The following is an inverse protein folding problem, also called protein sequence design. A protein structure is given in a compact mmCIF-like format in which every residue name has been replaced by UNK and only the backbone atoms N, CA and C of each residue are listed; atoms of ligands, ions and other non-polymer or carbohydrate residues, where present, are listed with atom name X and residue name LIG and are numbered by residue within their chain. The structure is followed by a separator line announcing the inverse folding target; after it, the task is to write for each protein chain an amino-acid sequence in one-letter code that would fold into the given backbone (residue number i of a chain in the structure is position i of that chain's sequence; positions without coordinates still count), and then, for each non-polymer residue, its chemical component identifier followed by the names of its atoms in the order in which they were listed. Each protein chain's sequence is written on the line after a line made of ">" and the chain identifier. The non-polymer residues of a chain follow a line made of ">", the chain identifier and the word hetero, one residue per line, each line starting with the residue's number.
data_IF_698295994470
#
_entry.id   IF_698295994470
#
_cell.length_a   1.000
_cell.length_b   1.000
_cell.length_c   1.000
_cell.angle_alpha   90.00
_cell.angle_beta   90.00
_cell.angle_gamma   90.00
#
_symmetry.space_group_name_H-M   'P 1'
#
loop_
_entity.id
_entity.type
_entity.pdbx_description
1 polymer ?
#
# COMPACT_ATOMS: atom_id res chain seq x y z
N UNK A 1 3.77 -10.87 16.17
CA UNK A 1 2.61 -11.18 15.14
C UNK A 1 2.75 -9.16 15.40
N UNK A 2 3.08 -8.73 13.66
CA UNK A 2 2.63 -7.08 13.71
C UNK A 2 1.49 -6.84 13.09
N UNK A 3 1.00 -5.73 13.59
CA UNK A 3 -0.51 -5.68 13.08
C UNK A 3 -0.25 -3.96 12.91
N UNK A 4 -0.30 -4.40 11.11
CA UNK A 4 0.02 -2.93 10.23
C UNK A 4 -1.35 -2.13 10.41
N UNK A 5 -2.55 -2.87 10.64
CA UNK A 5 -4.16 -2.18 10.20
C UNK A 5 -4.18 -1.24 11.56
N UNK A 6 -3.96 -1.86 12.60
CA UNK A 6 -3.31 -0.74 13.82
C UNK A 6 -3.13 0.59 13.61
N UNK A 7 -1.84 0.31 13.44
CA UNK A 7 -0.44 1.05 13.09
C UNK A 7 -1.29 2.27 12.06
N UNK A 8 -1.59 1.66 10.97
CA UNK A 8 -1.68 2.94 10.13
C UNK A 8 -3.45 3.80 10.52
N UNK A 9 -4.47 2.98 11.40
CA UNK A 9 -5.18 3.73 11.97
C UNK A 9 -4.64 4.51 13.09
N UNK A 10 -3.86 4.08 14.00
CA UNK A 10 -3.18 5.45 14.76
C UNK A 10 -2.62 6.67 13.71
N UNK A 11 -1.94 6.40 13.00
CA UNK A 11 -1.17 7.44 11.98
C UNK A 11 -1.45 8.28 11.83
N UNK A 12 -3.47 7.59 11.12
CA UNK A 12 -3.82 9.02 10.65
C UNK A 12 -4.84 9.58 11.93
N UNK A 13 -4.26 9.28 13.36
CA UNK A 13 -4.57 10.25 14.54
C UNK A 13 -4.09 10.92 15.03
N UNK A 14 -2.59 10.98 14.85
CA UNK A 14 -0.67 11.53 15.68
C UNK A 14 -0.70 12.71 15.41
N UNK A 15 -0.75 13.41 16.75
CA UNK A 15 -0.04 15.18 16.74
C UNK A 15 1.35 14.67 15.77
N UNK A 16 1.15 16.20 15.08
CA UNK A 16 2.14 16.29 14.02
C UNK A 16 3.82 16.29 14.57
N UNK A 17 4.32 16.67 15.69
CA UNK A 17 5.50 16.28 16.20
C UNK A 17 5.83 14.73 16.40
N UNK A 18 4.67 13.69 16.60
CA UNK A 18 5.06 12.21 16.15
C UNK A 18 4.97 11.53 14.97
N UNK A 19 3.99 12.50 14.19
CA UNK A 19 3.98 11.87 12.73
C UNK A 19 5.29 12.39 12.16
N UNK A 20 5.99 13.04 12.29
CA UNK A 20 7.49 13.01 11.32
C UNK A 20 8.34 12.13 11.88
N UNK A 21 8.32 11.41 13.14
CA UNK A 21 8.88 10.21 13.51
C UNK A 21 8.50 8.81 12.45
N UNK A 22 7.29 8.59 12.74
CA UNK A 22 6.79 7.59 12.12
C UNK A 22 6.62 7.83 10.53
N UNK A 23 6.66 9.01 9.82
CA UNK A 23 6.75 8.50 8.44
C UNK A 23 7.99 8.25 8.06
N UNK A 24 9.14 8.43 9.34
CA UNK A 24 10.34 7.49 8.28
C UNK A 24 10.30 6.04 7.99
N UNK A 25 9.40 5.25 9.01
CA UNK A 25 9.19 3.67 8.96
C UNK A 25 7.55 3.84 8.44
N UNK A 26 6.76 4.62 8.05
CA UNK A 26 5.44 4.76 7.55
C UNK A 26 5.74 3.54 5.73
N UNK A 27 6.88 4.18 4.99
CA UNK A 27 7.16 3.80 3.50
C UNK A 27 7.67 2.14 3.63
N UNK A 28 8.15 1.69 5.02
CA UNK A 28 8.44 0.87 5.02
C UNK A 28 7.81 -0.40 5.42
N UNK A 29 6.54 0.11 6.32
CA UNK A 29 5.48 -0.48 6.50
C UNK A 29 4.38 -0.78 5.33
N UNK A 30 4.38 0.37 4.84
CA UNK A 30 3.59 0.50 3.21
C UNK A 30 4.39 -1.00 2.24
N UNK A 31 5.36 -0.84 2.04
CA UNK A 31 5.89 -1.83 1.61
C UNK A 31 6.04 -3.41 2.12
N UNK A 32 5.94 -3.34 3.10
CA UNK A 32 5.38 -4.77 3.77
C UNK A 32 4.07 -5.24 3.09
N UNK A 33 3.09 -4.63 4.07
CA UNK A 33 2.03 -4.17 3.53
C UNK A 33 1.22 -4.73 2.50
N UNK A 34 1.83 -3.61 1.24
CA UNK A 34 1.43 -4.14 0.39
C UNK A 34 1.63 -5.17 -0.40
N UNK A 35 2.93 -5.99 -0.20
CA UNK A 35 3.47 -7.21 -0.37
C UNK A 35 2.21 -8.38 -0.09
N UNK A 36 1.58 -8.42 1.09
CA UNK A 36 0.68 -9.14 1.79
C UNK A 36 -0.38 -9.23 1.40
N UNK A 37 -1.02 -7.88 0.55
CA UNK A 37 -2.06 -7.55 0.24
C UNK A 37 -1.99 -7.93 -1.24
N UNK A 38 -1.24 -8.14 -2.11
CA UNK A 38 -0.95 -9.14 -2.89
C UNK A 38 -0.92 -10.54 -3.28
N UNK A 39 -0.58 -10.80 -1.87
CA UNK A 39 -0.67 -12.32 -1.76
C UNK A 39 -1.77 -12.58 -1.11
N UNK A 40 -2.24 -11.85 -0.35
CA UNK A 40 -3.61 -12.52 0.46
C UNK A 40 -5.13 -12.34 -0.37
N UNK A 41 -5.15 -10.93 -0.95
CA UNK A 41 -6.64 -10.75 -2.14
C UNK A 41 -6.53 -10.89 -3.67
N UNK A 42 -5.45 -12.31 -4.20
CA UNK A 42 -5.89 -12.52 -5.73
C UNK A 42 -7.11 -12.71 -5.97
N UNK A 43 -7.98 -12.58 -7.48
CA UNK A 43 -6.76 -12.17 -8.14
C UNK A 43 -6.70 -10.66 -8.41
N UNK A 44 -7.60 -10.05 -8.02
CA UNK A 44 -7.78 -7.95 -8.31
C UNK A 44 -7.63 -7.28 -7.18
N UNK A 45 -7.56 -6.60 -6.67
CA UNK A 45 -7.59 -5.84 -5.63
C UNK A 45 -7.90 -3.85 -6.00
N UNK A 46 -9.28 -3.89 -5.97
CA UNK A 46 -9.51 -2.34 -6.17
C UNK A 46 -8.50 -0.95 -5.07
N UNK A 47 -8.03 -0.10 -5.79
CA UNK A 47 -6.96 1.00 -5.35
C UNK A 47 -7.79 2.00 -4.34
N UNK A 48 -9.33 1.88 -4.42
CA UNK A 48 -9.60 2.27 -3.29
C UNK A 48 -9.20 1.84 -1.58
N UNK A 49 -9.87 0.66 -1.68
CA UNK A 49 -9.49 -0.61 -1.17
C UNK A 49 -7.82 -0.49 -0.37
N UNK A 50 -7.10 -0.05 -1.11
CA UNK A 50 -5.43 -0.02 -0.98
C UNK A 50 -5.02 1.23 -0.61
N UNK A 51 -6.00 2.32 -0.89
CA UNK A 51 -5.53 3.79 -0.42
C UNK A 51 -6.01 3.43 1.01
N UNK A 52 -7.01 3.28 1.04
CA UNK A 52 -7.68 3.21 2.95
C UNK A 52 -6.30 2.74 3.66
N UNK A 53 -6.11 1.55 3.23
CA UNK A 53 -5.33 0.61 3.53
C UNK A 53 -4.31 0.76 4.71
N UNK A 54 -3.40 1.67 3.56
CA UNK A 54 -2.15 2.14 3.26
C UNK A 54 -1.93 3.54 3.92
N UNK A 55 -3.21 3.71 4.11
CA UNK A 55 -2.96 5.62 4.62
C UNK A 55 -2.71 6.19 3.66
N UNK A 56 -2.79 6.60 2.69
CA UNK A 56 -2.72 7.02 1.35
C UNK A 56 -3.83 8.71 1.38
N UNK A 57 -3.12 9.63 1.25
CA UNK A 57 -3.86 10.72 1.06
C UNK A 57 -5.14 10.44 -0.51
N UNK A 58 -4.47 10.33 -1.29
CA UNK A 58 -5.73 10.29 -2.43
C UNK A 58 -4.96 9.28 -3.18
N UNK A 59 -6.33 8.59 -3.89
CA UNK A 59 -5.88 7.41 -5.25
C UNK A 59 -4.92 7.68 -5.97
N UNK A 60 -4.94 9.02 -6.27
CA UNK A 60 -3.68 9.24 -7.39
C UNK A 60 -2.15 9.47 -6.47
N UNK A 61 -1.78 9.58 -5.37
CA UNK A 61 -0.69 9.68 -4.73
C UNK A 61 -0.81 8.04 -4.68
N UNK A 62 -1.34 7.26 -4.48
CA UNK A 62 -1.18 5.77 -4.38
C UNK A 62 -0.87 5.05 -5.73
N UNK A 63 -1.38 5.90 -6.42
CA UNK A 63 -1.10 5.12 -7.89
C UNK A 63 0.35 5.10 -8.45
N UNK A 64 0.62 6.49 -8.09
CA UNK A 64 2.11 7.23 -8.62
C UNK A 64 2.78 6.38 -7.35
N UNK A 65 3.07 6.16 -6.34
CA UNK A 65 3.73 5.68 -5.26
C UNK A 65 3.50 3.85 -5.73
N UNK A 66 2.71 3.47 -5.75
CA UNK A 66 3.01 1.59 -5.92
C UNK A 66 3.15 1.58 -7.62
N UNK A 67 3.12 2.19 -8.74
CA UNK A 67 3.79 2.40 -9.78
C UNK A 67 5.28 2.19 -9.56
N UNK A 68 5.26 3.52 -8.86
CA UNK A 68 7.29 3.14 -8.98
C UNK A 68 7.66 2.07 -7.96
N UNK A 69 6.81 1.51 -7.40
CA UNK A 69 7.41 0.34 -6.63
C UNK A 69 7.29 -0.97 -8.08
N UNK A 70 6.75 -1.02 -8.66
CA UNK A 70 6.53 -1.86 -9.70
C UNK A 70 5.41 -2.61 -9.47
N UNK A 71 4.31 -2.44 -9.19
CA UNK A 71 2.62 -2.94 -9.27
C UNK A 71 2.05 -2.34 -9.98
N UNK A 72 1.73 -3.67 -10.79
CA UNK A 72 0.78 -3.33 -12.00
C UNK A 72 -1.02 -3.41 -11.72
N UNK A 73 -0.79 -2.31 -12.47
CA UNK A 73 -2.80 -2.11 -12.66
C UNK A 73 -3.18 -2.48 -13.81
N UNK A 74 -4.49 -2.35 -13.77
CA UNK A 74 -5.40 -3.15 -15.00
C UNK A 74 -6.08 -1.36 -15.15
N UNK A 75 -5.92 -1.11 -16.55
CA UNK A 75 -6.08 0.42 -17.08
C UNK A 75 -7.83 0.80 -16.71
N UNK A 76 -8.69 -0.10 -17.05
CA UNK A 76 -9.81 0.14 -17.21
C UNK A 76 -10.39 0.45 -15.83
N UNK A 77 -9.73 0.12 -14.85
CA UNK A 77 -10.73 -0.56 -13.36
C UNK A 77 -9.84 0.19 -12.32
N UNK A 78 -8.49 0.86 -12.49
CA UNK A 78 -7.75 1.55 -11.53
C UNK A 78 -7.38 0.44 -10.35
N UNK A 79 -7.49 -1.33 -10.80
CA UNK A 79 -7.39 -2.11 -10.28
C UNK A 79 -6.32 -2.68 -10.55
N UNK A 80 -5.32 -3.00 -8.66
CA UNK A 80 -4.31 -4.18 -9.16
C UNK A 80 -4.07 -5.50 -9.33
N UNK A 81 -3.48 -5.40 -10.74
CA UNK A 81 -3.04 -7.46 -11.21
C UNK A 81 -1.97 -7.68 -9.91
N UNK A 82 -2.95 -8.51 -9.09
CA UNK A 82 -2.14 -9.51 -7.86
C UNK A 82 -1.40 -10.81 -8.48
N UNK A 83 -1.84 -10.90 -9.72
CA UNK A 83 -1.27 -12.10 -10.12
C UNK A 83 0.10 -11.60 -10.90
N UNK A 84 0.27 -10.66 -11.63
CA UNK A 84 1.44 -9.69 -12.95
C UNK A 84 2.16 -9.46 -11.55
N UNK A 85 1.81 -8.46 -10.80
CA UNK A 85 2.14 -7.90 -9.66
C UNK A 85 3.46 -8.65 -8.58
N UNK A 86 2.63 -10.07 -8.47
CA UNK A 86 3.38 -10.76 -7.49
C UNK A 86 4.52 -11.48 -7.98
N UNK A 87 4.90 -11.66 -9.41
CA UNK A 87 5.87 -11.84 -10.31
C UNK A 87 7.42 -10.86 -10.32
N UNK A 88 6.76 -9.67 -10.19
CA UNK A 88 7.63 -8.57 -10.40
C UNK A 88 8.12 -8.32 -8.94
N UNK A 89 7.66 -8.72 -7.96
CA UNK A 89 8.18 -8.50 -6.88
C UNK A 89 9.01 -9.08 -6.13
N UNK A 90 9.18 -10.03 -6.75
CA UNK A 90 9.82 -11.38 -6.17
C UNK A 90 11.54 -11.54 -6.97
N UNK A 91 11.48 -10.24 -8.40
CA UNK A 91 12.38 -10.46 -9.10
C UNK A 91 13.24 -9.27 -8.52
N UNK A 92 13.13 -7.80 -7.21
CA UNK A 92 13.49 -7.21 -7.27
C UNK A 92 14.01 -7.27 -5.63
#
# INVERSE_FOLDING_TARGET
>A
RKNYIQLFILYRSLPKLTCCLVNFFIDIYRKQMIQILIWGFAPTLPIDVVTTMLAYESNEICYERLSSLGVIFINESMSIDCKTSRTNFDKK
#
